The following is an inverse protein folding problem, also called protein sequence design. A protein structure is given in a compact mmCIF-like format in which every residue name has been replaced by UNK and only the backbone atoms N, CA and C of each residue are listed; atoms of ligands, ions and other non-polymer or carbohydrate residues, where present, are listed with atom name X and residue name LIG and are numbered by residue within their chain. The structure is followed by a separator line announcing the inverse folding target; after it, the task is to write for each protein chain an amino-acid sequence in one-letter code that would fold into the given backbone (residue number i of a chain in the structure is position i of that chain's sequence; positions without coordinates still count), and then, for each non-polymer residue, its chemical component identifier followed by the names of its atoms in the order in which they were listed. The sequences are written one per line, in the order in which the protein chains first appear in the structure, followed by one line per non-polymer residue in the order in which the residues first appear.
data_IF_227192711934
#
_entry.id   IF_227192711934
#
_cell.length_a   1.000
_cell.length_b   1.000
_cell.length_c   1.000
_cell.angle_alpha   90.00
_cell.angle_beta   90.00
_cell.angle_gamma   90.00
#
_symmetry.space_group_name_H-M   'P 1'
#
loop_
_entity.id
_entity.type
_entity.pdbx_description
1 polymer ?
#
# COMPACT_ATOMS: atom_id res chain seq x y z
N UNK A 1 -17.35 12.63 8.39
CA UNK A 1 -16.32 11.70 9.09
C UNK A 1 -15.87 10.62 8.10
N UNK A 2 -15.06 9.73 8.73
CA UNK A 2 -14.74 8.72 7.53
C UNK A 2 -13.42 7.86 9.08
N UNK A 3 -14.91 6.63 8.94
CA UNK A 3 -13.65 5.38 9.61
C UNK A 3 -13.19 4.68 8.59
N UNK A 4 -12.27 4.15 9.45
CA UNK A 4 -11.45 3.18 8.58
C UNK A 4 -11.37 2.05 9.13
N UNK A 5 -12.04 1.01 8.19
CA UNK A 5 -12.03 -0.53 8.27
C UNK A 5 -11.48 -1.22 7.46
N UNK A 6 -10.66 -2.21 8.01
CA UNK A 6 -9.81 -3.29 7.23
C UNK A 6 -9.11 -2.56 6.07
N UNK A 7 -8.19 -1.57 5.78
CA UNK A 7 -7.61 -0.81 5.52
C UNK A 7 -8.76 0.14 4.76
N UNK A 8 -9.78 0.17 4.49
CA UNK A 8 -10.88 0.77 3.68
C UNK A 8 -11.39 1.91 4.47
N UNK A 9 -11.87 3.26 3.83
CA UNK A 9 -12.42 4.39 4.39
C UNK A 9 -13.78 4.33 4.06
N UNK A 10 -14.31 3.91 4.82
CA UNK A 10 -15.77 4.16 5.13
C UNK A 10 -15.92 5.59 5.21
N UNK A 11 -17.24 6.57 4.12
CA UNK A 11 -17.86 7.55 4.32
C UNK A 11 -18.79 7.75 5.66
N UNK A 12 -18.54 8.65 6.72
CA UNK A 12 -19.66 8.29 7.42
C UNK A 12 -20.14 9.31 7.60
N UNK A 13 -22.11 9.58 7.52
CA UNK A 13 -22.90 10.84 7.56
C UNK A 13 -22.56 11.46 9.36
N UNK A 14 -22.15 13.20 9.69
CA UNK A 14 -21.97 13.29 10.60
C UNK A 14 -22.92 13.86 10.84
N UNK A 15 -24.01 14.37 10.74
CA UNK A 15 -25.18 14.59 11.01
C UNK A 15 -25.88 12.87 11.83
N UNK A 16 -25.81 11.72 11.04
CA UNK A 16 -26.23 10.74 12.00
C UNK A 16 -25.71 9.98 13.10
N UNK A 17 -24.18 10.29 12.92
CA UNK A 17 -23.38 9.89 13.78
C UNK A 17 -23.46 11.16 15.32
N UNK A 18 -24.43 12.02 15.05
CA UNK A 18 -24.09 13.32 16.74
C UNK A 18 -25.00 13.42 16.84
N UNK A 19 -26.36 13.15 16.02
CA UNK A 19 -27.25 13.45 16.36
C UNK A 19 -28.50 12.27 16.15
N UNK A 20 -28.00 11.39 15.43
CA UNK A 20 -29.19 10.32 15.35
C UNK A 20 -29.22 9.29 16.71
N UNK A 21 -30.34 8.49 16.46
CA UNK A 21 -30.54 8.00 17.60
C UNK A 21 -29.95 6.24 17.68
N UNK A 22 -29.60 5.48 18.45
CA UNK A 22 -28.69 4.37 18.79
C UNK A 22 -28.99 3.31 17.36
N UNK A 23 -30.36 3.30 16.96
CA UNK A 23 -30.79 2.63 15.87
C UNK A 23 -30.59 3.12 14.26
N UNK A 24 -30.49 4.31 14.59
CA UNK A 24 -30.51 5.18 13.19
C UNK A 24 -28.82 5.10 13.03
N UNK A 25 -27.69 5.11 13.81
CA UNK A 25 -26.66 5.01 14.11
C UNK A 25 -26.28 3.55 13.78
N UNK A 26 -26.84 2.69 13.96
CA UNK A 26 -26.91 0.82 13.80
C UNK A 26 -27.05 0.55 11.89
N UNK A 27 -28.00 1.23 11.95
CA UNK A 27 -29.01 1.07 10.33
C UNK A 27 -27.91 1.83 9.23
N UNK A 28 -27.21 2.97 9.86
CA UNK A 28 -26.15 4.01 9.02
C UNK A 28 -25.02 3.09 8.47
N UNK A 29 -24.57 2.50 10.04
CA UNK A 29 -23.33 1.52 9.66
C UNK A 29 -23.46 0.44 8.97
N UNK A 30 -24.53 -0.29 9.15
CA UNK A 30 -24.41 -1.76 8.36
C UNK A 30 -24.82 -1.60 6.78
N UNK A 31 -25.67 -0.18 6.68
CA UNK A 31 -25.83 0.09 5.22
C UNK A 31 -24.76 0.24 4.22
N UNK A 32 -24.21 0.96 5.17
CA UNK A 32 -22.55 1.48 4.63
C UNK A 32 -21.65 0.09 4.49
N UNK A 33 -21.16 -0.71 5.31
CA UNK A 33 -20.87 -1.87 5.34
C UNK A 33 -21.22 -2.64 3.89
N UNK A 34 -22.31 -2.98 4.16
CA UNK A 34 -23.07 -3.73 3.13
C UNK A 34 -22.88 -3.48 1.46
N UNK A 35 -23.08 -2.37 1.08
CA UNK A 35 -22.64 -0.95 -0.22
C UNK A 35 -21.14 -1.77 -0.54
N UNK A 36 -20.70 -1.70 0.19
CA UNK A 36 -19.20 -1.66 0.21
C UNK A 36 -18.91 -3.12 0.22
N UNK A 37 -19.29 -4.17 0.94
CA UNK A 37 -18.99 -5.60 0.59
C UNK A 37 -19.58 -6.03 -0.56
N UNK A 38 -20.89 -5.36 -0.89
CA UNK A 38 -21.18 -5.89 -2.54
C UNK A 38 -20.36 -5.29 -3.72
N UNK A 39 -19.78 -4.20 -3.97
CA UNK A 39 -19.09 -3.90 -4.70
C UNK A 39 -17.42 -4.88 -4.59
N UNK A 40 -17.51 -4.87 -3.60
CA UNK A 40 -15.89 -6.00 -3.29
C UNK A 40 -16.31 -7.56 -3.92
N UNK A 41 -17.45 -7.49 -3.35
CA UNK A 41 -17.64 -9.75 -3.73
C UNK A 41 -17.86 -9.20 -5.32
N UNK A 42 -18.51 -8.08 -5.83
CA UNK A 42 -18.81 -8.13 -7.55
C UNK A 42 -17.12 -8.12 -8.01
N UNK A 43 -16.33 -7.18 -7.18
CA UNK A 43 -15.00 -7.31 -7.90
C UNK A 43 -13.91 -8.84 -7.87
N UNK A 44 -14.97 -9.14 -6.67
CA UNK A 44 -13.76 -10.64 -6.52
C UNK A 44 -14.88 -12.11 -7.04
N UNK A 45 -16.19 -11.43 -7.83
CA UNK A 45 -16.54 -12.68 -8.61
C UNK A 45 -16.05 -11.85 -10.02
N UNK A 46 -15.75 -11.47 -10.28
CA UNK A 46 -15.54 -10.86 -11.72
C UNK A 46 -14.45 -11.38 -11.74
N UNK A 47 -13.08 -11.10 -10.89
CA UNK A 47 -11.57 -11.76 -10.98
C UNK A 47 -11.30 -13.11 -10.67
N UNK A 48 -12.70 -13.78 -10.40
CA UNK A 48 -12.53 -15.45 -10.10
C UNK A 48 -12.79 -15.84 -11.39
N UNK A 49 -13.29 -15.13 -12.67
CA UNK A 49 -12.86 -16.04 -14.10
C UNK A 49 -11.42 -15.61 -14.54
N UNK A 50 -10.74 -15.24 -14.12
CA UNK A 50 -8.97 -14.45 -14.46
C UNK A 50 -8.15 -14.44 -13.30
N UNK A 51 -8.08 -16.27 -13.06
CA UNK A 51 -6.51 -16.89 -12.43
C UNK A 51 -6.18 -16.11 -11.38
N UNK A 52 -6.85 -17.55 -9.87
CA UNK A 52 -5.17 -16.99 -8.69
C UNK A 52 -4.13 -16.41 -8.77
N UNK A 53 -4.88 -14.93 -8.42
CA UNK A 53 -2.94 -14.62 -7.65
C UNK A 53 -3.83 -13.52 -6.26
N UNK A 54 -3.64 -13.61 -5.18
CA UNK A 54 -3.35 -13.56 -3.85
C UNK A 54 -3.40 -12.31 -3.90
N UNK A 55 -3.71 -10.98 -4.10
CA UNK A 55 -3.02 -9.77 -3.37
C UNK A 55 -1.92 -9.91 -2.00
N UNK A 56 -1.07 -10.01 -2.66
CA UNK A 56 0.12 -9.95 -1.40
C UNK A 56 -0.66 -8.50 -0.24
N UNK A 57 -0.12 -8.73 1.10
CA UNK A 57 -1.04 -8.66 2.47
C UNK A 57 -0.14 -7.22 1.68
N UNK A 58 -0.67 -5.95 1.49
CA UNK A 58 0.43 -4.48 1.61
C UNK A 58 -0.03 -4.11 3.07
N UNK A 59 0.50 -4.32 4.08
CA UNK A 59 0.35 -3.73 5.52
C UNK A 59 0.98 -1.87 5.18
N UNK A 60 0.09 -1.25 4.62
CA UNK A 60 -0.07 0.59 4.90
C UNK A 60 -0.11 0.46 6.40
N UNK A 61 0.90 0.25 7.34
CA UNK A 61 1.21 1.40 8.41
C UNK A 61 0.72 2.95 7.75
N UNK A 62 -0.27 3.21 8.71
CA UNK A 62 -0.34 4.85 8.23
C UNK A 62 0.71 5.44 9.51
N UNK A 63 1.93 5.98 8.49
CA UNK A 63 3.34 6.93 9.22
C UNK A 63 2.32 8.13 9.03
N UNK A 64 2.37 8.90 10.16
CA UNK A 64 2.00 10.23 10.72
C UNK A 64 2.44 10.89 9.21
N UNK A 65 2.00 11.71 8.88
CA UNK A 65 2.05 12.92 7.82
C UNK A 65 3.44 13.87 9.06
N UNK A 66 4.55 13.56 8.85
CA UNK A 66 5.70 14.36 9.25
C UNK A 66 5.75 15.31 7.59
N UNK A 67 6.32 16.63 7.74
CA UNK A 67 6.59 17.05 6.67
C UNK A 67 7.50 15.86 5.83
N UNK A 68 7.67 15.90 4.47
CA UNK A 68 8.75 15.42 3.85
C UNK A 68 10.19 15.63 4.25
N UNK A 69 10.34 14.68 5.11
CA UNK A 69 12.10 14.38 5.40
C UNK A 69 12.29 14.24 3.98
N UNK A 70 13.24 15.15 2.93
CA UNK A 70 14.25 14.86 1.84
C UNK A 70 14.81 13.73 2.14
N UNK A 71 13.81 12.44 1.14
CA UNK A 71 14.63 11.36 1.27
C UNK A 71 16.23 11.36 1.16
N UNK A 72 17.05 11.66 1.81
CA UNK A 72 18.48 12.06 1.16
C UNK A 72 18.67 10.50 0.76
N UNK A 73 19.68 10.13 -0.18
CA UNK A 73 19.61 8.89 -0.48
C UNK A 73 21.47 8.65 0.96
N UNK A 74 21.25 7.16 1.60
CA UNK A 74 22.06 6.84 2.70
C UNK A 74 23.65 6.97 2.03
N UNK A 75 23.44 6.84 0.86
CA UNK A 75 24.63 7.07 -0.13
C UNK A 75 24.82 7.59 -1.51
N UNK A 76 25.12 8.79 -1.27
CA UNK A 76 25.39 10.11 -2.83
C UNK A 76 26.48 9.67 -3.23
N UNK A 77 26.76 9.10 -4.14
CA UNK A 77 27.51 8.48 -5.29
C UNK A 77 28.15 9.73 -5.70
N UNK A 78 29.01 11.21 -5.44
CA UNK A 78 29.22 12.27 -6.24
C UNK A 78 29.33 12.11 -7.74
N UNK A 79 29.48 10.91 -7.98
CA UNK A 79 30.09 10.61 -9.92
C UNK A 79 28.70 10.05 -10.64
N UNK A 80 28.24 9.45 -9.85
CA UNK A 80 27.08 8.50 -9.94
C UNK A 80 26.05 9.74 -11.48
N UNK A 81 25.84 9.43 -12.75
CA UNK A 81 24.62 9.94 -13.67
C UNK A 81 23.50 9.82 -13.25
N UNK A 82 23.05 10.50 -14.28
CA UNK A 82 21.32 10.39 -13.91
C UNK A 82 20.92 9.07 -14.46
N UNK A 83 20.14 8.11 -13.41
CA UNK A 83 19.82 6.87 -13.51
C UNK A 83 18.56 6.71 -14.83
N UNK A 84 18.96 6.24 -16.16
CA UNK A 84 18.11 6.01 -17.11
C UNK A 84 16.85 4.84 -17.20
N UNK A 85 15.97 5.16 -18.27
CA UNK A 85 14.69 4.29 -18.22
C UNK A 85 14.96 2.72 -18.05
N UNK A 86 16.40 2.31 -19.31
CA UNK A 86 17.07 1.12 -19.59
C UNK A 86 17.31 0.23 -18.16
N UNK A 87 18.15 1.11 -17.46
CA UNK A 87 18.56 0.65 -15.53
C UNK A 87 17.15 0.27 -14.88
N UNK A 88 16.40 1.24 -15.12
CA UNK A 88 15.06 0.96 -13.96
C UNK A 88 14.68 0.06 -14.90
N UNK A 89 14.48 -0.30 -15.61
CA UNK A 89 13.70 -1.69 -16.63
C UNK A 89 14.56 -2.69 -15.83
N UNK A 90 15.61 -2.80 -16.20
CA UNK A 90 16.89 -3.98 -15.59
C UNK A 90 16.58 -4.07 -14.39
N UNK A 91 16.89 -2.98 -13.51
CA UNK A 91 16.41 -2.90 -12.07
C UNK A 91 15.54 -4.27 -11.98
N UNK A 92 13.88 -3.43 -12.23
CA UNK A 92 12.68 -4.01 -12.16
C UNK A 92 12.69 -5.44 -12.59
N UNK A 93 13.35 -6.28 -13.63
CA UNK A 93 13.09 -7.32 -13.94
C UNK A 93 14.33 -8.29 -13.53
N UNK A 94 15.57 -7.91 -12.94
CA UNK A 94 16.86 -8.54 -13.35
C UNK A 94 16.61 -8.40 -11.41
N UNK A 95 17.57 -7.22 -11.00
CA UNK A 95 18.23 -7.01 -9.32
C UNK A 95 17.11 -7.60 -8.65
N UNK A 96 15.86 -7.19 -9.04
CA UNK A 96 14.75 -7.05 -7.72
C UNK A 96 14.37 -8.36 -7.60
N UNK A 97 14.75 -9.25 -8.46
CA UNK A 97 14.01 -10.45 -8.05
C UNK A 97 15.81 -11.00 -7.26
N UNK A 98 16.82 -11.00 -7.55
CA UNK A 98 17.87 -10.92 -7.03
C UNK A 98 18.60 -10.71 -5.99
N UNK A 99 17.31 -9.48 -5.12
CA UNK A 99 17.92 -8.86 -3.75
C UNK A 99 17.52 -9.59 -2.38
N UNK A 100 16.89 -11.08 -2.85
CA UNK A 100 16.54 -11.77 -2.25
C UNK A 100 17.65 -12.83 -2.12
N UNK A 101 18.59 -12.72 -3.01
CA UNK A 101 19.82 -14.03 -3.00
C UNK A 101 20.67 -13.24 -2.21
N UNK A 102 21.17 -14.03 -1.56
CA UNK A 102 22.18 -13.72 -0.01
C UNK A 102 23.69 -13.04 -0.65
N UNK A 103 23.75 -14.20 -1.48
CA UNK A 103 25.36 -13.85 -2.65
C UNK A 103 25.45 -12.59 -3.56
N UNK A 104 23.94 -12.23 -3.63
CA UNK A 104 23.71 -10.87 -5.01
C UNK A 104 23.81 -9.49 -3.51
N UNK A 105 23.23 -9.72 -2.41
CA UNK A 105 22.76 -9.13 -1.41
C UNK A 105 24.49 -8.34 -1.25
N UNK A 106 25.11 -9.43 -0.61
CA UNK A 106 26.67 -9.35 0.12
C UNK A 106 27.27 -8.64 -1.18
N UNK A 107 27.50 -9.22 -1.88
CA UNK A 107 28.24 -7.87 -3.45
C UNK A 107 28.36 -6.88 -3.39
N UNK A 108 26.96 -6.48 -3.66
CA UNK A 108 26.67 -5.11 -4.14
C UNK A 108 26.48 -3.94 -2.98
N UNK A 109 25.58 -4.49 -1.90
CA UNK A 109 25.31 -3.59 -0.17
C UNK A 109 25.99 -4.06 0.81
N UNK A 110 27.33 -4.94 0.82
CA UNK A 110 27.93 -5.22 2.33
C UNK A 110 28.92 -4.14 2.12
N UNK A 111 29.15 -3.04 3.41
CA UNK A 111 29.63 -2.36 3.34
C UNK A 111 31.31 -2.78 3.77
N UNK A 112 32.37 -2.26 3.14
CA UNK A 112 33.73 -2.42 3.65
C UNK A 112 33.92 -1.89 5.45
N UNK A 113 34.00 -2.75 6.36
CA UNK A 113 33.92 -2.02 7.33
C UNK A 113 35.21 -1.29 7.21
N UNK A 114 35.52 0.20 7.26
CA UNK A 114 36.68 0.89 7.30
C UNK A 114 36.76 0.77 9.14
#
# INVERSE_FOLDING_TARGET
MSLLYDGTIMPLDKGIIKLGSAEEKKQHITETILEMVSGKVSVFIDESELGLKQPAREKKQKRRICPPKSKKPSIVNPNAGPISQEEVKDFVKIDLRLIDEKHYFEKFFKKKRR
#
